data_IF_662441446576
#
_entry.id   IF_662441446576
#
_cell.length_a   1.000
_cell.length_b   1.000
_cell.length_c   1.000
_cell.angle_alpha   90.00
_cell.angle_beta   90.00
_cell.angle_gamma   90.00
#
_symmetry.space_group_name_H-M   'P 1'
#
loop_
_entity.id
_entity.type
_entity.pdbx_description
1 polymer ?
#
# COMPACT_ATOMS: atom_id res chain seq x y z
N UNK A 1 -47.77 -31.38 5.43
CA UNK A 1 -47.58 -32.61 6.58
C UNK A 1 -47.35 -32.14 8.34
N UNK A 2 -47.17 -33.32 9.22
CA UNK A 2 -47.04 -32.63 10.56
C UNK A 2 -45.58 -32.10 10.33
N UNK A 3 -45.13 -30.58 11.15
CA UNK A 3 -43.76 -30.22 11.07
C UNK A 3 -43.85 -29.59 9.93
N UNK A 4 -44.71 -28.78 8.61
CA UNK A 4 -44.46 -28.04 7.83
C UNK A 4 -44.53 -26.65 8.41
N UNK A 5 -43.90 -25.66 8.03
CA UNK A 5 -43.98 -24.09 8.24
C UNK A 5 -42.99 -23.79 9.92
N UNK A 6 -42.64 -25.04 10.95
CA UNK A 6 -42.33 -25.19 11.98
C UNK A 6 -40.90 -24.37 12.04
N UNK A 7 -40.36 -23.39 11.91
CA UNK A 7 -38.62 -22.87 12.82
C UNK A 7 -38.55 -23.67 14.19
N UNK A 8 -37.75 -24.83 14.17
CA UNK A 8 -37.00 -25.29 15.70
C UNK A 8 -35.83 -24.51 16.25
N UNK A 9 -35.82 -24.35 17.10
CA UNK A 9 -35.00 -23.89 18.53
C UNK A 9 -33.48 -24.22 17.70
N UNK A 10 -32.57 -23.35 17.52
CA UNK A 10 -30.81 -23.58 17.02
C UNK A 10 -31.20 -23.50 15.67
N UNK A 11 -32.05 -23.52 14.56
CA UNK A 11 -31.86 -24.25 13.34
C UNK A 11 -31.13 -23.43 12.97
N UNK A 12 -30.95 -21.88 12.83
CA UNK A 12 -30.16 -20.89 12.38
C UNK A 12 -28.46 -21.02 13.04
N UNK A 13 -28.89 -20.82 14.60
CA UNK A 13 -27.82 -20.83 14.67
C UNK A 13 -27.98 -20.68 16.45
N UNK A 14 -27.03 -22.33 16.51
CA UNK A 14 -27.21 -22.77 17.75
C UNK A 14 -26.63 -22.23 19.07
N UNK A 15 -26.94 -22.36 20.21
CA UNK A 15 -26.19 -21.86 21.42
C UNK A 15 -24.62 -22.36 21.73
N UNK A 16 -23.89 -21.50 21.73
CA UNK A 16 -22.27 -22.13 22.05
C UNK A 16 -21.49 -22.45 20.54
N UNK A 17 -22.65 -22.24 19.45
CA UNK A 17 -21.78 -22.29 18.50
C UNK A 17 -21.06 -20.91 18.21
N UNK A 18 -19.55 -20.85 17.74
CA UNK A 18 -18.98 -20.12 16.74
C UNK A 18 -19.28 -19.10 15.30
N UNK A 19 -20.34 -18.17 15.75
CA UNK A 19 -20.80 -16.92 15.45
C UNK A 19 -20.10 -16.51 14.01
N UNK A 20 -18.74 -15.90 14.75
CA UNK A 20 -17.59 -15.25 14.10
C UNK A 20 -16.16 -16.08 14.27
N UNK A 21 -15.40 -16.28 13.27
CA UNK A 21 -13.79 -16.67 13.70
C UNK A 21 -13.29 -15.09 13.59
N UNK A 22 -11.83 -15.37 14.46
CA UNK A 22 -10.34 -13.66 14.62
C UNK A 22 -10.42 -13.76 13.46
N UNK A 23 -10.03 -13.02 12.48
CA UNK A 23 -9.83 -12.49 10.94
C UNK A 23 -11.27 -12.80 10.07
N UNK A 24 -12.10 -12.29 10.27
CA UNK A 24 -13.32 -12.70 9.52
C UNK A 24 -13.48 -10.69 9.09
N UNK A 25 -13.52 -10.10 8.29
CA UNK A 25 -13.92 -8.79 8.06
C UNK A 25 -15.15 -8.65 8.56
N UNK A 26 -15.31 -8.01 9.13
CA UNK A 26 -16.75 -7.24 9.23
C UNK A 26 -17.26 -6.47 8.67
N UNK A 27 -18.39 -7.38 7.96
CA UNK A 27 -19.82 -6.57 6.58
C UNK A 27 -21.00 -6.19 7.54
N UNK A 28 -21.46 -5.88 6.35
CA UNK A 28 -23.14 -5.50 6.75
C UNK A 28 -23.55 -6.96 7.32
N UNK A 29 -23.33 -8.62 6.23
CA UNK A 29 -23.55 -9.75 7.22
C UNK A 29 -22.93 -9.79 8.51
N UNK A 30 -21.78 -9.63 8.29
CA UNK A 30 -21.47 -9.94 10.33
C UNK A 30 -22.32 -8.98 10.93
N UNK A 31 -22.31 -7.90 11.13
CA UNK A 31 -22.97 -6.79 11.35
C UNK A 31 -24.92 -7.57 11.99
N UNK A 32 -25.17 -7.65 10.93
CA UNK A 32 -26.68 -8.58 11.11
C UNK A 32 -27.07 -9.62 11.79
N UNK A 33 -25.75 -10.73 11.67
CA UNK A 33 -25.47 -11.86 12.57
C UNK A 33 -25.17 -11.20 13.88
N UNK A 34 -24.40 -10.14 14.30
CA UNK A 34 -24.21 -9.96 15.26
C UNK A 34 -25.37 -9.61 16.28
N UNK A 35 -25.75 -8.48 15.22
CA UNK A 35 -27.13 -7.73 15.93
C UNK A 35 -28.51 -9.14 16.33
N UNK A 36 -28.55 -9.75 15.70
CA UNK A 36 -29.61 -10.98 15.47
C UNK A 36 -29.01 -11.64 16.70
N UNK A 37 -27.78 -11.84 17.36
CA UNK A 37 -27.77 -12.23 18.66
C UNK A 37 -27.47 -11.95 20.00
N UNK A 38 -28.31 -10.13 19.63
CA UNK A 38 -27.76 -9.68 20.92
C UNK A 38 -26.71 -8.99 21.15
N UNK A 39 -25.88 -9.21 19.95
CA UNK A 39 -24.00 -8.43 20.67
C UNK A 39 -24.05 -7.11 19.91
N UNK A 40 -24.00 -6.37 21.10
CA UNK A 40 -23.56 -5.06 20.90
C UNK A 40 -22.03 -4.39 20.20
N UNK A 41 -21.28 -5.29 21.13
CA UNK A 41 -19.83 -4.77 21.15
C UNK A 41 -18.76 -6.09 20.76
N UNK A 42 -17.62 -5.95 19.82
CA UNK A 42 -16.46 -6.84 19.47
C UNK A 42 -15.39 -6.06 19.75
N UNK A 43 -14.50 -7.07 20.00
CA UNK A 43 -13.06 -7.05 20.10
C UNK A 43 -12.54 -6.72 18.10
N UNK A 44 -12.24 -5.93 17.87
CA UNK A 44 -11.25 -5.59 16.55
C UNK A 44 -9.88 -5.22 16.75
N UNK A 45 -9.29 -5.65 15.57
CA UNK A 45 -8.02 -5.26 15.29
C UNK A 45 -8.05 -3.59 14.85
N UNK A 46 -7.32 -3.01 16.07
CA UNK A 46 -6.87 -1.55 15.81
C UNK A 46 -6.40 -0.85 14.56
N UNK A 47 -6.91 0.02 14.11
CA UNK A 47 -6.27 0.35 12.71
C UNK A 47 -4.89 0.69 12.94
N UNK A 48 -4.24 -0.20 11.78
CA UNK A 48 -2.66 0.01 11.41
C UNK A 48 -2.38 1.60 10.87
N UNK A 49 -0.99 2.02 11.84
CA UNK A 49 -1.28 3.57 11.55
C UNK A 49 0.34 3.72 11.19
N UNK A 50 0.00 4.54 9.72
CA UNK A 50 1.05 4.20 8.79
C UNK A 50 1.46 5.86 8.76
N UNK A 51 3.23 5.89 8.52
CA UNK A 51 3.17 7.71 8.94
C UNK A 51 3.89 7.91 7.06
N UNK A 52 3.51 8.59 6.58
CA UNK A 52 3.88 8.96 4.84
C UNK A 52 4.63 10.26 5.30
N UNK A 53 5.87 10.33 4.45
CA UNK A 53 6.88 11.38 4.42
C UNK A 53 7.04 11.41 2.83
N UNK A 54 7.43 13.00 2.49
CA UNK A 54 7.96 12.82 1.14
C UNK A 54 9.56 13.55 1.32
N UNK A 55 10.25 13.24 0.09
CA UNK A 55 10.84 14.32 -0.10
C UNK A 55 11.36 14.42 -1.41
N UNK A 56 11.84 15.52 -1.64
CA UNK A 56 12.68 16.80 -2.57
C UNK A 56 12.47 18.68 -2.43
N UNK A 57 13.31 19.04 -2.87
CA UNK A 57 13.47 20.38 -3.09
C UNK A 57 12.43 20.41 -3.90
N UNK A 58 12.44 20.37 -4.94
CA UNK A 58 11.15 20.98 -6.19
C UNK A 58 9.51 20.58 -5.44
N UNK A 59 9.31 19.43 -4.54
CA UNK A 59 7.75 19.62 -3.92
C UNK A 59 7.15 20.55 -3.58
N UNK A 60 5.97 20.60 -3.81
CA UNK A 60 4.67 21.65 -3.22
C UNK A 60 3.77 20.81 -3.24
N UNK A 61 3.41 21.54 -2.14
CA UNK A 61 1.97 20.89 -1.61
C UNK A 61 0.55 20.95 -2.39
N UNK A 62 -0.28 20.51 -2.57
CA UNK A 62 -1.40 21.12 -4.06
C UNK A 62 -2.43 22.04 -2.89
N UNK A 63 -2.60 23.33 -3.52
CA UNK A 63 -2.95 24.50 -2.76
C UNK A 63 -1.83 25.07 -3.25
N UNK A 64 -0.85 25.25 -2.74
CA UNK A 64 -0.27 26.27 -2.92
C UNK A 64 0.49 27.11 -4.18
N UNK A 65 1.11 28.34 -4.58
CA UNK A 65 1.36 27.96 -5.87
C UNK A 65 2.93 27.59 -6.18
N UNK A 66 2.91 27.21 -7.26
CA UNK A 66 4.42 26.54 -7.77
C UNK A 66 5.19 27.86 -8.26
N UNK A 67 6.43 27.31 -7.24
CA UNK A 67 7.10 28.25 -8.13
C UNK A 67 8.04 27.44 -9.57
N UNK A 68 9.36 28.47 -10.13
CA UNK A 68 10.20 27.89 -10.83
C UNK A 68 10.50 26.66 -10.52
N UNK A 69 10.43 25.71 -11.60
CA UNK A 69 10.91 24.09 -11.28
C UNK A 69 10.30 23.09 -10.12
N UNK A 70 9.29 23.82 -9.63
CA UNK A 70 8.83 23.13 -8.64
C UNK A 70 7.97 22.15 -9.10
N UNK A 71 7.19 21.53 -8.68
CA UNK A 71 5.97 20.00 -9.02
C UNK A 71 5.57 19.58 -7.65
N UNK A 72 3.89 19.23 -8.10
CA UNK A 72 3.18 19.20 -6.73
C UNK A 72 3.40 17.36 -6.51
N UNK A 73 3.44 17.55 -4.96
CA UNK A 73 3.54 16.19 -4.33
C UNK A 73 1.73 15.15 -4.61
N UNK A 74 2.59 14.68 -5.76
CA UNK A 74 1.60 13.47 -6.12
C UNK A 74 1.48 12.61 -5.62
N UNK A 75 3.13 11.92 -5.13
CA UNK A 75 3.04 10.58 -4.13
C UNK A 75 2.63 10.73 -2.79
N UNK A 76 2.72 11.81 -1.94
CA UNK A 76 2.39 11.69 -0.77
C UNK A 76 0.84 11.34 -0.62
N UNK A 77 0.23 11.98 -1.48
CA UNK A 77 -1.37 11.84 -1.55
C UNK A 77 -1.74 10.64 -2.16
N UNK A 78 -1.49 9.98 -3.25
CA UNK A 78 -1.59 9.00 -3.94
C UNK A 78 -1.42 8.06 -2.51
N UNK A 79 -0.21 7.58 -2.06
CA UNK A 79 0.44 6.70 -1.07
C UNK A 79 -0.75 6.74 -0.17
N UNK A 80 -0.81 7.68 0.72
CA UNK A 80 -1.94 7.98 1.42
C UNK A 80 -3.29 7.69 1.59
N UNK A 81 -3.66 7.81 0.25
CA UNK A 81 -5.26 6.83 -0.10
C UNK A 81 -4.99 5.65 -0.46
N UNK A 82 -3.97 5.02 -1.21
CA UNK A 82 -3.66 3.55 -0.93
C UNK A 82 -3.30 3.13 0.55
N UNK A 83 -2.70 3.38 1.29
CA UNK A 83 -3.06 2.82 2.97
C UNK A 83 -4.63 2.96 3.33
N UNK A 84 -4.80 3.98 2.96
CA UNK A 84 -6.39 3.68 3.87
C UNK A 84 -7.48 2.74 3.01
N UNK A 85 -7.30 2.52 1.44
CA UNK A 85 -8.00 1.79 1.19
C UNK A 85 -7.68 -0.29 1.08
N UNK A 86 -6.15 0.33 2.16
CA UNK A 86 -5.95 -1.49 2.45
C UNK A 86 -5.66 -1.33 3.85
N UNK A 87 -6.46 -0.71 4.60
CA UNK A 87 -6.63 -0.86 6.39
C UNK A 87 -5.96 -0.20 7.22
N UNK A 88 -5.41 0.58 6.81
CA UNK A 88 -4.28 1.50 7.59
C UNK A 88 -4.98 2.80 7.77
N UNK A 89 -4.69 3.63 8.54
CA UNK A 89 -4.75 5.22 8.77
C UNK A 89 -3.24 5.50 8.50
N UNK A 90 -3.71 6.39 7.33
CA UNK A 90 -2.22 7.08 6.92
C UNK A 90 -2.18 8.44 7.92
N UNK A 91 -0.87 8.83 8.04
CA UNK A 91 -0.75 10.35 8.29
C UNK A 91 0.49 10.99 7.83
N UNK A 92 0.14 11.80 6.99
CA UNK A 92 0.79 12.48 5.93
C UNK A 92 1.49 13.36 6.97
N UNK A 93 2.98 13.32 7.08
CA UNK A 93 3.46 14.52 7.43
C UNK A 93 3.98 15.33 7.19
N UNK A 94 3.89 15.53 5.25
CA UNK A 94 4.44 16.63 4.82
C UNK A 94 5.13 16.21 3.89
N UNK A 95 6.30 17.21 3.17
CA UNK A 95 7.26 17.03 2.17
C UNK A 95 8.55 17.90 2.79
N UNK A 96 9.37 17.15 3.03
CA UNK A 96 11.05 17.57 3.84
C UNK A 96 11.71 17.83 2.46
N UNK A 97 12.55 18.47 3.00
CA UNK A 97 13.86 19.18 1.36
C UNK A 97 14.94 18.14 1.91
N UNK A 98 15.53 18.14 0.62
CA UNK A 98 17.10 16.88 1.03
C UNK A 98 18.07 17.11 1.53
N UNK A 99 17.58 17.84 2.73
CA UNK A 99 18.64 17.93 3.87
C UNK A 99 18.60 16.38 4.99
N UNK A 100 19.43 16.25 5.19
CA UNK A 100 19.58 14.33 6.14
C UNK A 100 19.39 14.52 7.36
N UNK A 101 19.60 15.47 8.12
CA UNK A 101 19.34 15.42 9.68
C UNK A 101 17.66 15.81 10.03
N UNK A 102 17.75 17.22 8.72
CA UNK A 102 15.64 17.28 8.95
C UNK A 102 15.21 16.45 9.03
N UNK A 103 15.31 15.34 7.48
CA UNK A 103 14.88 14.40 7.11
C UNK A 103 14.68 12.96 8.29
N UNK A 104 15.98 13.13 9.34
CA UNK A 104 16.12 12.20 9.81
C UNK A 104 15.63 12.36 11.50
N UNK A 105 15.59 13.62 11.74
CA UNK A 105 14.58 13.99 12.76
C UNK A 105 13.20 13.60 12.92
N UNK A 106 12.54 13.67 11.42
CA UNK A 106 11.15 13.08 11.18
C UNK A 106 11.20 12.09 11.00
N UNK A 107 11.59 11.50 10.40
CA UNK A 107 11.99 9.79 10.02
C UNK A 107 12.21 9.00 11.79
N UNK A 108 12.71 9.55 12.70
CA UNK A 108 12.68 8.94 14.09
C UNK A 108 11.35 9.51 14.94
N UNK A 109 10.70 10.46 14.86
CA UNK A 109 9.61 11.08 15.20
C UNK A 109 8.98 10.54 14.80
N UNK A 110 8.17 10.00 13.60
CA UNK A 110 7.42 9.11 12.64
C UNK A 110 6.93 7.78 13.38
N UNK A 111 8.73 7.26 13.33
CA UNK A 111 8.70 6.30 13.88
C UNK A 111 8.29 5.82 15.75
N UNK A 112 8.68 6.86 16.18
CA UNK A 112 7.72 6.61 17.91
C UNK A 112 6.13 6.52 17.96
N UNK A 113 6.07 7.67 16.68
CA UNK A 113 4.27 7.75 16.58
C UNK A 113 3.76 6.59 16.24
N UNK A 114 4.11 5.95 15.03
CA UNK A 114 3.20 5.12 14.29
C UNK A 114 3.93 4.09 14.35
N UNK A 115 3.64 2.60 13.26
CA UNK A 115 3.33 1.06 13.15
C UNK A 115 4.33 1.24 12.07
N UNK A 116 4.23 2.05 10.88
CA UNK A 116 4.95 2.03 9.78
C UNK A 116 5.34 2.88 9.56
N UNK A 117 6.47 3.41 8.30
CA UNK A 117 6.79 4.31 7.85
C UNK A 117 7.23 4.13 6.46
N UNK A 118 6.26 5.02 5.60
CA UNK A 118 6.98 5.13 4.67
C UNK A 118 7.50 6.91 3.74
N UNK A 119 8.46 6.66 3.35
CA UNK A 119 9.69 7.77 2.56
C UNK A 119 9.15 7.46 1.10
N UNK A 120 8.10 8.28 0.72
CA UNK A 120 8.14 8.50 -0.99
C UNK A 120 9.32 9.57 -1.54
N UNK A 121 10.15 9.32 -2.81
CA UNK A 121 11.34 10.06 -3.25
C UNK A 121 12.94 9.45 -2.54
N UNK A 122 13.99 10.88 -3.13
CA UNK A 122 15.12 10.28 -1.97
C UNK A 122 16.23 9.00 -2.84
N UNK A 123 15.59 8.71 -4.11
CA UNK A 123 16.06 7.42 -4.34
C UNK A 123 16.61 7.22 -5.65
N UNK A 124 17.35 8.19 -6.32
CA UNK A 124 17.89 8.44 -7.65
C UNK A 124 19.10 8.97 -7.52
N UNK A 125 19.95 8.19 -8.53
CA UNK A 125 21.35 8.04 -8.76
C UNK A 125 22.47 9.59 -8.83
N UNK A 126 21.48 10.85 -8.27
CA UNK A 126 21.92 12.04 -8.13
C UNK A 126 22.17 12.36 -6.86
N UNK A 127 21.77 12.42 -6.13
CA UNK A 127 21.82 12.45 -4.47
C UNK A 127 21.19 11.26 -3.73
N UNK A 128 20.51 9.82 -4.01
CA UNK A 128 19.81 9.24 -3.73
C UNK A 128 20.73 8.26 -2.62
N UNK A 129 21.16 8.73 -1.70
CA UNK A 129 21.49 7.79 -0.61
C UNK A 129 21.20 8.32 0.49
N UNK A 130 20.94 9.52 0.73
CA UNK A 130 20.41 10.00 1.71
C UNK A 130 19.45 9.41 2.80
N UNK A 131 18.24 8.83 2.21
CA UNK A 131 17.61 7.72 3.09
C UNK A 131 18.04 6.77 3.31
N UNK A 132 18.93 5.90 2.67
CA UNK A 132 19.38 5.17 2.81
C UNK A 132 20.12 4.94 3.80
N UNK A 133 20.74 6.00 4.08
CA UNK A 133 22.14 6.22 5.11
C UNK A 133 21.42 6.35 6.17
N UNK A 134 20.12 7.59 6.33
CA UNK A 134 19.46 7.71 7.59
C UNK A 134 18.71 6.25 8.16
N UNK A 135 18.29 5.10 6.95
CA UNK A 135 17.52 4.36 7.53
C UNK A 135 18.67 3.19 8.40
N UNK A 136 19.76 2.82 7.47
CA UNK A 136 20.52 2.36 8.68
C UNK A 136 21.22 2.87 9.94
N UNK A 137 20.21 3.50 10.22
CA UNK A 137 20.57 4.75 11.58
C UNK A 137 19.59 4.97 12.46
N UNK A 138 18.31 4.63 12.09
CA UNK A 138 16.76 4.13 12.92
C UNK A 138 16.82 3.47 13.24
N UNK A 139 17.30 2.45 13.52
CA UNK A 139 17.14 1.06 14.21
C UNK A 139 17.75 -0.43 13.33
N UNK A 140 17.91 -1.14 14.47
CA UNK A 140 17.98 -2.27 14.40
C UNK A 140 16.81 -3.68 13.35
N UNK A 141 17.21 -4.56 12.40
CA UNK A 141 18.36 -4.72 11.54
C UNK A 141 18.27 -3.86 10.41
N UNK A 142 17.66 -3.16 10.31
CA UNK A 142 18.45 -1.76 9.57
C UNK A 142 17.61 -2.40 7.92
N UNK A 143 18.35 -2.20 6.79
CA UNK A 143 18.05 -2.21 5.61
C UNK A 143 18.20 -4.19 4.81
N UNK A 144 16.51 -4.37 4.68
CA UNK A 144 16.37 -5.71 4.55
C UNK A 144 16.78 -5.98 3.16
N UNK A 145 15.99 -5.41 1.90
CA UNK A 145 16.34 -5.38 0.66
C UNK A 145 16.82 -3.57 0.33
N UNK A 146 17.49 -3.56 -0.84
CA UNK A 146 18.00 -2.32 -1.51
C UNK A 146 17.77 -2.87 -3.10
N UNK A 147 17.04 -2.25 -3.68
CA UNK A 147 16.77 -2.49 -5.05
C UNK A 147 15.90 -3.68 -5.61
N UNK A 148 14.87 -4.04 -6.32
CA UNK A 148 13.97 -4.98 -6.66
C UNK A 148 14.46 -5.05 -8.34
N UNK A 149 14.14 -6.38 -8.91
CA UNK A 149 13.79 -6.55 -10.24
C UNK A 149 12.86 -6.50 -11.19
N UNK A 150 12.52 -5.17 -11.00
CA UNK A 150 10.92 -4.89 -11.02
C UNK A 150 11.46 -3.26 -12.30
N UNK A 151 10.35 -3.20 -13.32
CA UNK A 151 10.58 -2.32 -14.10
C UNK A 151 9.02 -1.97 -14.29
N UNK A 152 8.62 -0.27 -14.00
CA UNK A 152 9.31 0.52 -13.09
C UNK A 152 9.47 0.27 -11.96
N UNK A 153 10.51 0.85 -11.20
CA UNK A 153 10.36 0.98 -9.59
C UNK A 153 11.75 0.29 -8.83
N UNK A 154 12.76 0.30 -9.84
CA UNK A 154 14.02 -0.83 -9.62
C UNK A 154 14.58 0.10 -8.25
N UNK A 155 14.75 1.30 -7.86
CA UNK A 155 15.40 2.04 -6.36
C UNK A 155 13.83 1.98 -5.72
N UNK A 156 13.68 0.72 -4.95
CA UNK A 156 13.15 0.42 -3.38
C UNK A 156 14.03 0.27 -2.38
N UNK A 157 13.61 0.56 -0.84
CA UNK A 157 14.34 0.47 0.14
C UNK A 157 13.59 -0.48 0.65
N UNK A 158 13.40 -1.63 1.48
CA UNK A 158 12.88 -2.19 2.38
C UNK A 158 13.71 -2.55 3.63
N UNK A 159 13.25 -2.31 4.65
CA UNK A 159 13.97 -1.70 5.90
C UNK A 159 12.68 -2.22 7.57
N UNK A 160 13.60 -2.76 8.41
CA UNK A 160 12.61 -2.83 9.36
C UNK A 160 13.96 -2.11 10.51
N UNK A 161 12.84 -1.49 11.44
CA UNK A 161 14.06 -0.48 12.39
C UNK A 161 13.02 -0.78 13.85
N UNK A 162 13.59 -1.78 14.48
CA UNK A 162 13.46 -1.96 15.94
C UNK A 162 12.09 -2.60 15.79
N UNK A 163 12.02 -3.45 14.96
CA UNK A 163 10.62 -4.09 14.83
C UNK A 163 9.73 -3.84 13.75
N UNK A 164 9.79 -2.29 13.25
CA UNK A 164 8.65 -1.36 12.60
C UNK A 164 9.37 -1.46 11.34
N UNK A 165 7.99 -1.47 10.36
CA UNK A 165 8.83 -1.56 8.85
C UNK A 165 9.09 -0.10 8.38
N UNK A 166 10.20 -0.11 7.30
CA UNK A 166 10.19 1.43 6.62
C UNK A 166 10.36 1.10 5.48
N UNK A 167 9.94 2.30 4.67
CA UNK A 167 10.23 1.72 3.39
C UNK A 167 10.24 3.63 2.39
N UNK A 168 11.16 3.09 1.72
CA UNK A 168 11.62 4.44 1.19
C UNK A 168 11.15 3.67 -0.49
N UNK A 169 10.45 4.65 -1.12
CA UNK A 169 9.49 4.47 -2.37
C UNK A 169 10.34 5.02 -3.63
N UNK A 170 10.30 4.65 -4.77
CA UNK A 170 10.57 5.40 -5.69
C UNK A 170 9.86 6.95 -5.51
N UNK A 171 10.75 7.75 -6.56
CA UNK A 171 10.41 9.39 -6.33
C UNK A 171 9.36 9.58 -7.38
N UNK A 172 9.28 8.87 -8.64
CA UNK A 172 8.16 8.47 -9.94
C UNK A 172 6.73 7.83 -9.27
N UNK A 173 5.69 8.84 -9.67
CA UNK A 173 4.48 8.18 -8.87
C UNK A 173 4.37 7.18 -9.76
N UNK A 174 4.14 6.50 -10.87
CA UNK A 174 4.06 5.51 -11.39
C UNK A 174 4.72 4.30 -10.70
N UNK A 175 5.81 4.38 -10.68
CA UNK A 175 6.95 3.32 -9.90
C UNK A 175 6.77 3.54 -8.49
N UNK A 176 6.56 4.14 -7.75
CA UNK A 176 5.83 4.25 -6.21
C UNK A 176 4.68 3.56 -6.38
N UNK A 177 3.53 3.87 -6.89
CA UNK A 177 2.33 2.95 -6.69
C UNK A 177 2.34 1.54 -7.43
N UNK A 178 3.11 1.03 -8.17
CA UNK A 178 3.79 -0.13 -8.71
C UNK A 178 4.18 -0.94 -7.50
N UNK A 179 5.35 -0.27 -6.96
CA UNK A 179 6.12 -0.71 -5.96
C UNK A 179 5.37 -0.71 -4.63
N UNK A 180 4.37 0.23 -4.34
CA UNK A 180 3.32 -0.26 -3.25
C UNK A 180 2.65 -1.13 -3.39
N UNK A 181 1.94 -1.40 -4.46
CA UNK A 181 1.09 -2.49 -4.04
C UNK A 181 1.49 -3.84 -4.25
N UNK A 182 2.34 -4.06 -5.36
CA UNK A 182 2.86 -4.84 -5.37
C UNK A 182 3.80 -5.72 -4.06
N UNK A 183 4.52 -4.52 -3.14
CA UNK A 183 5.50 -4.95 -2.33
C UNK A 183 4.93 -4.60 -0.83
N UNK A 184 4.07 -3.51 -0.65
CA UNK A 184 3.89 -2.99 0.60
C UNK A 184 2.41 -3.11 0.99
N UNK A 185 1.70 -3.30 0.10
CA UNK A 185 0.37 -3.73 0.62
C UNK A 185 0.26 -4.92 1.06
N UNK A 186 0.50 -6.31 0.56
CA UNK A 186 0.37 -7.67 1.30
C UNK A 186 1.18 -7.05 2.87
N UNK A 187 1.91 -6.83 3.09
CA UNK A 187 2.47 -6.22 4.54
C UNK A 187 1.81 -5.59 5.05
N UNK A 188 1.01 -4.58 4.95
CA UNK A 188 0.01 -3.94 5.64
C UNK A 188 -0.97 -4.77 5.33
N UNK A 189 -1.81 -5.44 5.13
CA UNK A 189 -2.97 -6.18 4.89
C UNK A 189 -2.77 -7.30 6.10
N UNK A 190 -1.77 -7.77 5.82
CA UNK A 190 -1.22 -8.84 7.04
C UNK A 190 -1.56 -7.88 8.07
N UNK A 191 -0.05 -7.01 8.40
CA UNK A 191 0.02 -6.18 9.53
C UNK A 191 -1.66 -5.74 10.37
N UNK A 192 -2.67 -5.24 9.40
CA UNK A 192 -3.91 -4.95 10.14
C UNK A 192 -4.87 -6.51 9.73
N UNK A 193 -4.16 -7.16 9.97
CA UNK A 193 -5.18 -8.71 10.05
C UNK A 193 -6.42 -8.80 8.62
N UNK A 194 -6.39 -8.23 7.60
CA UNK A 194 -7.26 -8.60 6.96
C UNK A 194 -6.73 -9.44 5.82
N UNK A 195 -7.65 -10.24 5.02
CA UNK A 195 -7.23 -11.00 3.56
C UNK A 195 -6.55 -10.39 2.74
N UNK A 196 -5.40 -11.50 2.36
CA UNK A 196 -4.45 -10.86 1.18
C UNK A 196 -5.76 -10.45 0.03
N UNK A 197 -5.03 -9.46 -0.65
CA UNK A 197 -5.94 -8.86 -2.00
C UNK A 197 -6.07 -9.85 -2.79
N UNK A 198 -7.62 -9.85 -3.12
CA UNK A 198 -8.07 -10.82 -4.19
C UNK A 198 -7.53 -9.90 -5.66
N UNK A 199 -6.87 -10.39 -6.31
CA UNK A 199 -6.28 -9.34 -7.93
C UNK A 199 -7.40 -9.97 -8.68
N UNK A 200 -7.56 -9.40 -9.59
CA UNK A 200 -8.44 -10.34 -10.99
C UNK A 200 -7.53 -10.05 -11.58
N UNK A 201 -6.88 -11.74 -12.25
CA UNK A 201 -5.48 -12.05 -13.28
C UNK A 201 -6.77 -12.56 -14.36
N UNK A 202 -6.48 -11.66 -15.37
CA UNK A 202 -7.39 -12.00 -16.78
C UNK A 202 -6.10 -12.35 -17.94
N UNK A 203 -6.53 -13.24 -18.59
CA UNK A 203 -5.32 -13.69 -19.92
C UNK A 203 -5.98 -12.15 -20.94
N UNK A 204 -5.24 -11.81 -21.49
CA UNK A 204 -5.55 -10.94 -22.72
C UNK A 204 -4.88 -11.07 -24.13
N UNK A 205 -5.04 -10.70 -25.39
CA UNK A 205 -3.85 -10.34 -26.47
C UNK A 205 -3.20 -9.62 -26.58
N UNK A 206 -1.72 -9.58 -26.54
CA UNK A 206 -1.26 -8.32 -27.33
C UNK A 206 -1.29 -8.00 -28.18
N UNK A 207 -1.82 -6.60 -29.03
CA UNK A 207 -1.92 -6.76 -30.37
C UNK A 207 -0.60 -5.81 -31.07
N UNK A 208 0.00 -5.47 -29.97
CA UNK A 208 1.51 -4.69 -30.40
C UNK A 208 2.75 -5.62 -29.31
N UNK A 209 3.75 -5.40 -30.33
CA UNK A 209 5.20 -6.01 -29.56
C UNK A 209 5.86 -5.34 -28.72
N UNK A 210 5.52 -5.72 -27.37
CA UNK A 210 6.16 -5.43 -26.55
C UNK A 210 8.18 -5.48 -26.24
N UNK A 211 8.55 -4.91 -26.23
CA UNK A 211 9.91 -5.02 -25.89
C UNK A 211 10.16 -5.29 -24.55
N UNK A 212 10.90 -6.13 -23.73
CA UNK A 212 11.21 -6.53 -22.59
C UNK A 212 12.66 -6.83 -22.09
N UNK A 213 13.06 -6.46 -21.10
CA UNK A 213 14.41 -6.39 -20.39
C UNK A 213 14.77 -7.67 -20.12
N UNK A 214 15.36 -8.56 -20.13
CA UNK A 214 15.90 -10.24 -19.81
C UNK A 214 16.33 -9.64 -18.53
N UNK A 215 16.13 -10.51 -17.30
CA UNK A 215 16.41 -10.28 -15.74
C UNK A 215 15.21 -9.46 -14.83
N UNK A 216 14.36 -8.69 -15.35
CA UNK A 216 13.41 -8.09 -14.48
C UNK A 216 12.35 -8.23 -15.17
N UNK A 217 11.00 -8.33 -13.98
CA UNK A 217 9.86 -8.23 -13.87
C UNK A 217 8.84 -6.89 -14.61
N UNK A 218 8.50 -6.74 -15.74
CA UNK A 218 8.49 -5.53 -16.38
C UNK A 218 6.83 -5.71 -15.98
N UNK A 219 6.50 -4.45 -15.47
CA UNK A 219 5.14 -4.26 -15.41
C UNK A 219 4.49 -3.33 -16.38
N UNK A 220 3.75 -3.25 -17.17
CA UNK A 220 3.20 -2.18 -18.72
C UNK A 220 1.48 -2.13 -17.90
N UNK A 221 1.83 -1.05 -18.23
CA UNK A 221 0.25 -0.13 -18.33
C UNK A 221 -0.37 -0.79 -19.46
N UNK A 222 -1.95 -1.07 -19.43
CA UNK A 222 -2.07 -1.81 -20.75
C UNK A 222 -4.05 -0.89 -20.53
N UNK A 223 -4.49 -0.39 -21.51
CA UNK A 223 -5.84 -0.39 -21.31
C UNK A 223 -6.54 -1.67 -21.97
N UNK A 224 -7.30 -2.39 -21.50
CA UNK A 224 -8.21 -3.34 -21.97
C UNK A 224 -9.65 -3.34 -22.19
N UNK A 225 -9.63 -3.63 -24.15
CA UNK A 225 -10.63 -3.62 -24.66
C UNK A 225 -11.24 -4.70 -25.50
N UNK A 226 -12.94 -5.11 -25.10
CA UNK A 226 -13.45 -6.15 -25.26
C UNK A 226 -12.85 -6.21 -27.04
N UNK A 227 -12.83 -7.43 -27.46
CA UNK A 227 -12.70 -7.98 -28.97
C UNK A 227 -13.35 -8.90 -28.94
N UNK A 228 -13.71 -9.32 -30.71
CA UNK A 228 -14.44 -10.12 -31.27
C UNK A 228 -14.14 -11.61 -30.89
N UNK A 229 -12.58 -11.91 -30.14
CA UNK A 229 -12.15 -13.60 -29.57
C UNK A 229 -11.50 -12.98 -28.42
N UNK A 230 -12.00 -11.97 -27.23
CA UNK A 230 -11.88 -12.00 -25.88
C UNK A 230 -11.09 -10.94 -26.13
N UNK A 231 -10.44 -10.52 -24.68
CA UNK A 231 -9.86 -9.43 -24.08
C UNK A 231 -8.35 -8.70 -24.94
N UNK A 232 -8.30 -7.74 -25.41
CA UNK A 232 -7.24 -7.41 -26.26
C UNK A 232 -6.33 -6.16 -24.86
N UNK A 233 -5.51 -6.64 -24.85
CA UNK A 233 -4.33 -5.37 -24.35
C UNK A 233 -3.92 -4.72 -24.91
N UNK A 234 -4.26 -3.06 -24.89
CA UNK A 234 -3.21 -2.19 -25.43
C UNK A 234 -2.64 -1.38 -24.78
N UNK A 235 -1.23 -1.73 -24.86
CA UNK A 235 -0.13 -0.97 -24.29
C UNK A 235 -0.17 0.55 -24.15
N UNK A 236 -0.76 1.62 -23.15
CA UNK A 236 -0.43 2.85 -22.98
C UNK A 236 0.79 3.21 -23.26
N UNK A 237 1.17 4.08 -24.23
CA UNK A 237 2.37 4.19 -24.24
C UNK A 237 2.62 5.57 -22.83
N UNK A 238 3.93 5.08 -22.11
CA UNK A 238 4.56 6.31 -21.31
C UNK A 238 5.32 5.32 -20.38
N UNK A 239 6.74 5.76 -20.30
CA UNK A 239 7.38 5.70 -19.20
C UNK A 239 7.16 5.70 -17.56
N UNK A 240 8.10 5.78 -16.89
CA UNK A 240 7.35 6.14 -15.35
C UNK A 240 7.05 7.31 -15.46
N UNK A 241 7.15 8.23 -16.34
CA UNK A 241 7.16 9.57 -15.94
C UNK A 241 6.33 10.46 -17.21
#
# INVERSE_FOLDING_TARGET
SPGQFISHAGSDIARGEVLLRAGTVIGSREIGMLAACGIALVTVARKLRVAVLSTGDELVQPGDSLGPAGIYDANGAIVSAAITENGGQASFLGAYPDDEATLEAAMREALAAHDVLIVSGGTSKGAGDVSHHIVDRLGAPGIVAHGVALKPGKPLCLAVCDGKPVVVLPGFPTSAMFTFHDMIVPVLRRMAGLPARTEAKLAAKVPLRIQSELGRTEFVMVSLVEGEQGLVAYPIGKGSG
#
